data_IF_080578338031
#
_entry.id   IF_080578338031
#
_cell.length_a   1.000
_cell.length_b   1.000
_cell.length_c   1.000
_cell.angle_alpha   90.00
_cell.angle_beta   90.00
_cell.angle_gamma   90.00
#
_symmetry.space_group_name_H-M   'P 1'
#
loop_
_entity.id
_entity.type
_entity.pdbx_description
1 polymer ?
#
# COMPACT_ATOMS: atom_id res chain seq x y z
N UNK A 1 -8.00 -15.19 -14.56
CA UNK A 1 -7.80 -15.88 -12.88
C UNK A 1 -7.52 -14.65 -11.84
N UNK A 2 -7.63 -14.58 -10.50
CA UNK A 2 -7.38 -13.14 -9.85
C UNK A 2 -5.99 -13.04 -9.70
N UNK A 3 -5.74 -11.30 -9.59
CA UNK A 3 -4.40 -10.98 -9.67
C UNK A 3 -4.12 -9.75 -8.34
N UNK A 4 -3.48 -10.56 -7.42
CA UNK A 4 -3.35 -9.49 -6.42
C UNK A 4 -2.10 -8.58 -6.76
N UNK A 5 -1.48 -7.36 -6.47
CA UNK A 5 -0.85 -6.81 -6.40
C UNK A 5 -0.32 -6.72 -4.71
N UNK A 6 0.90 -7.23 -4.39
CA UNK A 6 1.37 -7.44 -3.15
C UNK A 6 2.30 -6.19 -2.87
N UNK A 7 2.66 -5.13 -2.43
CA UNK A 7 3.57 -4.28 -2.25
C UNK A 7 3.71 -3.95 -0.81
N UNK A 8 5.27 -4.24 -0.34
CA UNK A 8 5.56 -4.13 1.38
C UNK A 8 6.56 -3.00 0.98
N UNK A 9 6.44 -1.76 1.91
CA UNK A 9 7.36 -1.08 2.33
C UNK A 9 8.24 -0.63 3.28
N UNK A 10 7.85 -1.68 4.48
CA UNK A 10 8.95 -1.81 5.55
C UNK A 10 10.17 -1.71 5.21
N UNK A 11 11.00 -1.16 6.01
CA UNK A 11 12.55 -1.24 6.63
C UNK A 11 12.92 -2.58 6.59
N UNK A 12 12.02 -2.85 7.78
CA UNK A 12 12.26 -3.95 8.28
C UNK A 12 11.93 -5.35 8.03
N UNK A 13 12.50 -6.46 7.83
CA UNK A 13 12.09 -7.80 7.31
C UNK A 13 10.98 -8.65 8.34
N UNK A 14 10.83 -9.57 7.15
CA UNK A 14 9.49 -10.65 7.95
C UNK A 14 10.08 -10.67 9.50
N UNK A 15 9.44 -11.03 10.21
CA UNK A 15 9.47 -11.51 11.65
C UNK A 15 9.60 -10.39 12.56
N UNK A 16 10.46 -8.91 11.70
CA UNK A 16 10.71 -7.15 12.74
C UNK A 16 9.84 -6.69 12.46
N UNK A 17 8.97 -6.42 11.39
CA UNK A 17 7.88 -5.70 11.00
C UNK A 17 6.38 -6.23 10.85
N UNK A 18 5.85 -4.77 11.71
CA UNK A 18 4.22 -5.27 12.20
C UNK A 18 3.05 -5.32 11.16
N UNK A 19 3.54 -4.61 9.63
CA UNK A 19 2.90 -4.29 8.85
C UNK A 19 3.26 -5.57 7.81
N UNK A 20 4.78 -6.07 7.47
CA UNK A 20 4.76 -7.50 6.79
C UNK A 20 3.36 -8.74 7.49
N UNK A 21 3.79 -8.84 8.79
CA UNK A 21 3.17 -10.20 9.39
C UNK A 21 1.94 -10.04 9.07
N UNK A 22 1.20 -8.78 9.06
CA UNK A 22 -0.32 -8.89 8.76
C UNK A 22 -0.49 -8.80 7.19
N UNK A 23 0.32 -8.10 6.43
CA UNK A 23 0.04 -8.80 5.05
C UNK A 23 0.19 -10.13 4.73
N UNK A 24 1.46 -10.71 5.12
CA UNK A 24 1.29 -11.99 5.11
C UNK A 24 0.41 -13.15 5.14
N UNK A 25 -1.01 -12.50 6.20
CA UNK A 25 -1.64 -13.30 6.70
C UNK A 25 -2.60 -13.35 5.48
N UNK A 26 -3.24 -11.87 5.08
CA UNK A 26 -4.10 -11.84 4.30
C UNK A 26 -3.77 -12.34 2.74
N UNK A 27 -2.30 -12.19 2.67
CA UNK A 27 -1.58 -12.93 1.16
C UNK A 27 -1.85 -14.80 1.22
N UNK A 28 -2.18 -15.09 2.66
CA UNK A 28 -1.81 -16.36 2.85
C UNK A 28 -3.93 -16.89 2.57
N UNK A 29 -4.88 -15.97 3.23
CA UNK A 29 -6.21 -15.65 2.98
C UNK A 29 -5.95 -15.69 1.52
N UNK A 30 -5.67 -15.00 0.97
CA UNK A 30 -5.84 -14.91 -0.69
C UNK A 30 -5.80 -16.12 -1.51
N UNK A 31 -4.34 -16.75 -1.17
CA UNK A 31 -4.29 -17.62 -2.22
C UNK A 31 -5.18 -19.10 -1.60
N UNK A 32 -5.61 -19.31 -0.77
CA UNK A 32 -6.32 -20.18 -0.44
C UNK A 32 -7.86 -20.19 -1.37
N UNK A 33 -8.18 -18.76 -1.55
CA UNK A 33 -8.98 -18.36 -2.15
C UNK A 33 -8.79 -18.42 -3.30
N UNK A 34 -7.82 -18.21 -4.13
CA UNK A 34 -7.75 -18.10 -5.49
C UNK A 34 -6.49 -19.57 -5.29
N UNK A 35 -6.58 -20.57 -5.30
CA UNK A 35 -5.10 -21.33 -5.89
C UNK A 35 -4.68 -20.71 -7.35
N UNK A 36 -4.87 -20.61 -7.70
CA UNK A 36 -4.72 -20.50 -9.34
C UNK A 36 -4.81 -19.13 -9.67
N UNK A 37 -4.47 -18.40 -8.77
CA UNK A 37 -4.50 -16.94 -8.91
C UNK A 37 -2.79 -16.17 -8.86
N UNK A 38 -2.47 -15.41 -9.53
CA UNK A 38 -1.18 -14.38 -9.49
C UNK A 38 -0.79 -13.81 -8.42
N UNK A 39 0.14 -13.50 -7.70
CA UNK A 39 0.69 -12.66 -7.01
C UNK A 39 1.86 -11.94 -7.76
N UNK A 40 1.18 -10.67 -7.86
CA UNK A 40 2.57 -9.54 -8.40
C UNK A 40 2.95 -9.08 -7.48
N UNK A 41 4.37 -9.63 -6.89
CA UNK A 41 4.97 -9.05 -5.61
C UNK A 41 5.96 -7.87 -5.49
N UNK A 42 5.87 -6.93 -4.96
CA UNK A 42 6.83 -5.43 -5.23
C UNK A 42 6.95 -5.70 -3.05
N UNK A 43 8.79 -5.94 -3.07
CA UNK A 43 9.37 -5.42 -2.08
C UNK A 43 9.99 -3.93 -2.27
N UNK A 44 9.70 -3.03 -1.40
CA UNK A 44 9.70 -1.53 -2.01
C UNK A 44 11.40 -1.55 -0.85
N UNK A 45 11.83 -2.05 0.13
CA UNK A 45 12.69 -1.58 1.04
C UNK A 45 14.07 -2.80 0.54
N UNK A 46 13.56 -3.76 -0.44
CA UNK A 46 15.11 -4.60 -1.07
C UNK A 46 15.22 -4.52 -2.21
N UNK A 47 13.63 -3.62 -3.22
CA UNK A 47 14.04 -3.62 -4.74
C UNK A 47 13.09 -2.11 -4.95
N UNK A 48 13.57 -1.30 -3.96
CA UNK A 48 13.05 0.60 -4.33
C UNK A 48 13.05 1.10 -5.66
N UNK A 49 11.80 1.47 -5.97
CA UNK A 49 11.66 2.09 -7.17
C UNK A 49 12.54 3.56 -6.80
N UNK A 50 13.08 3.96 -8.32
CA UNK A 50 14.06 4.98 -8.01
C UNK A 50 12.77 6.29 -8.27
N UNK A 51 13.23 7.65 -7.33
CA UNK A 51 12.78 8.48 -7.58
C UNK A 51 12.61 9.18 -9.05
N UNK A 52 11.51 9.68 -8.93
CA UNK A 52 10.73 10.12 -10.16
C UNK A 52 11.42 11.47 -10.40
N UNK A 53 12.06 11.19 -11.64
CA UNK A 53 12.72 12.57 -12.70
C UNK A 53 11.71 13.34 -13.58
N UNK A 54 12.46 14.50 -13.82
CA UNK A 54 12.15 15.49 -14.81
C UNK A 54 11.70 14.89 -16.07
N UNK A 55 12.13 14.09 -16.60
CA UNK A 55 11.90 13.55 -18.24
C UNK A 55 10.85 12.22 -18.03
N UNK A 56 11.07 11.58 -16.78
CA UNK A 56 9.22 10.67 -16.53
C UNK A 56 8.33 11.43 -16.28
N UNK A 57 8.56 12.56 -15.39
CA UNK A 57 7.12 13.56 -15.14
C UNK A 57 6.59 13.97 -16.53
N UNK A 58 7.39 14.37 -16.94
CA UNK A 58 7.18 15.21 -18.56
C UNK A 58 6.77 14.14 -19.79
N UNK A 59 7.18 13.27 -19.59
CA UNK A 59 6.73 12.19 -21.17
C UNK A 59 5.51 11.60 -20.20
N UNK A 60 4.88 11.97 -19.31
CA UNK A 60 3.63 11.53 -18.69
C UNK A 60 2.22 12.70 -19.34
N UNK A 61 2.99 13.42 -20.11
CA UNK A 61 2.25 14.32 -20.62
C UNK A 61 2.20 14.50 -22.41
N UNK A 62 3.29 13.66 -22.40
CA UNK A 62 3.81 13.64 -24.28
C UNK A 62 3.14 12.62 -24.94
N UNK A 63 2.42 12.42 -26.26
CA UNK A 63 2.76 11.40 -26.83
C UNK A 63 3.59 10.37 -27.25
N UNK A 64 3.29 8.98 -26.32
CA UNK A 64 4.84 7.86 -26.78
C UNK A 64 5.52 8.38 -27.94
N UNK A 65 5.03 8.22 -28.68
CA UNK A 65 5.71 8.81 -30.12
C UNK A 65 6.55 9.45 -30.54
N UNK A 66 6.31 10.39 -29.71
CA UNK A 66 7.41 12.13 -29.16
C UNK A 66 8.16 11.95 -28.59
N UNK A 67 8.15 10.67 -27.80
CA UNK A 67 9.14 10.83 -26.54
C UNK A 67 11.19 10.98 -26.94
N UNK A 68 11.57 11.79 -26.44
CA UNK A 68 13.66 11.63 -26.54
C UNK A 68 13.71 10.06 -26.29
N UNK A 69 14.66 9.69 -26.19
CA UNK A 69 15.65 8.39 -26.08
C UNK A 69 15.69 8.75 -24.66
N UNK A 70 15.67 9.91 -23.97
CA UNK A 70 15.57 9.92 -22.32
C UNK A 70 14.62 9.73 -21.61
N UNK A 71 13.53 10.44 -22.32
CA UNK A 71 11.78 10.26 -21.66
C UNK A 71 11.46 8.84 -21.73
N UNK A 72 11.78 8.22 -23.09
CA UNK A 72 11.38 7.05 -23.05
C UNK A 72 11.95 5.95 -22.13
N UNK A 73 13.33 6.03 -22.19
CA UNK A 73 13.73 5.14 -21.30
C UNK A 73 13.07 5.72 -19.48
N UNK A 74 13.22 6.62 -19.48
CA UNK A 74 12.72 7.11 -18.37
C UNK A 74 11.20 7.27 -17.77
N UNK A 75 10.30 6.91 -18.56
CA UNK A 75 8.89 6.36 -18.76
C UNK A 75 8.67 4.91 -18.82
N UNK A 76 9.82 4.13 -18.80
CA UNK A 76 9.20 3.05 -19.05
C UNK A 76 9.13 2.12 -17.68
N UNK A 77 9.58 2.71 -16.75
CA UNK A 77 9.15 2.09 -15.32
C UNK A 77 8.28 2.68 -15.01
N UNK A 78 7.66 4.03 -14.91
CA UNK A 78 6.21 4.28 -14.81
C UNK A 78 5.27 3.89 -15.32
N UNK A 79 5.19 3.43 -16.93
CA UNK A 79 4.96 1.86 -17.60
C UNK A 79 4.34 1.17 -16.97
N UNK A 80 5.09 0.60 -16.82
CA UNK A 80 5.44 -1.15 -16.17
C UNK A 80 4.33 -0.92 -14.26
N UNK A 81 4.75 0.22 -14.04
CA UNK A 81 4.56 -0.04 -12.19
C UNK A 81 3.04 0.21 -12.85
N UNK A 82 2.09 1.16 -13.82
CA UNK A 82 0.97 1.51 -13.46
C UNK A 82 0.69 0.31 -14.79
N UNK A 83 0.99 -0.52 -15.15
CA UNK A 83 0.42 -1.95 -15.59
C UNK A 83 -0.04 -2.56 -14.54
N UNK A 84 1.31 -3.25 -13.53
CA UNK A 84 1.22 -3.26 -12.84
C UNK A 84 0.25 -3.21 -11.99
N UNK A 85 -0.44 -2.47 -11.75
CA UNK A 85 -1.46 -1.70 -10.88
C UNK A 85 -3.01 -1.97 -11.50
N UNK A 86 -2.45 -1.51 -13.64
CA UNK A 86 -4.22 -1.54 -13.46
C UNK A 86 -4.38 -3.54 -14.11
N UNK A 87 -3.50 -4.25 -14.04
CA UNK A 87 -3.89 -5.63 -13.96
C UNK A 87 -4.25 -6.12 -12.58
N UNK A 88 -4.37 -5.31 -11.79
CA UNK A 88 -4.68 -6.10 -10.28
C UNK A 88 -6.02 -5.67 -10.20
N UNK A 89 -6.87 -7.06 -9.60
CA UNK A 89 -8.16 -7.21 -9.40
C UNK A 89 -8.35 -7.08 -7.76
N UNK A 90 -6.96 -6.94 -7.26
CA UNK A 90 -6.99 -6.35 -5.98
C UNK A 90 -5.71 -5.50 -5.71
N UNK A 91 -5.40 -4.94 -4.14
CA UNK A 91 -4.29 -4.44 -3.92
C UNK A 91 -4.02 -4.17 -3.00
N UNK A 92 -2.78 -4.89 -1.98
CA UNK A 92 -2.55 -4.92 -0.93
C UNK A 92 -1.13 -4.04 -0.52
N UNK A 93 -1.29 -3.52 0.25
CA UNK A 93 0.42 -2.10 0.71
C UNK A 93 0.19 -2.62 2.27
N UNK A 94 1.31 -3.03 2.51
CA UNK A 94 2.02 -2.78 4.12
C UNK A 94 2.90 -1.13 4.54
N UNK A 95 2.10 -0.47 4.92
CA UNK A 95 2.39 0.98 4.76
C UNK A 95 2.89 1.37 6.31
N UNK A 96 3.73 0.97 6.89
CA UNK A 96 4.58 1.39 8.00
C UNK A 96 4.41 3.16 8.50
N UNK A 97 3.93 3.24 9.38
CA UNK A 97 4.44 5.27 9.80
C UNK A 97 5.98 4.92 10.18
N UNK A 98 6.25 5.81 9.32
CA UNK A 98 7.61 6.60 9.78
C UNK A 98 7.56 8.08 9.89
N UNK A 99 8.06 8.59 10.55
CA UNK A 99 8.23 10.22 10.92
C UNK A 99 6.70 11.12 10.57
N UNK A 100 5.67 10.15 11.02
CA UNK A 100 4.49 10.42 10.80
C UNK A 100 3.61 10.24 9.57
N UNK A 101 4.55 9.63 8.57
CA UNK A 101 4.35 9.37 6.73
C UNK A 101 4.43 8.33 6.59
N UNK A 102 4.39 7.67 5.27
CA UNK A 102 4.83 6.61 5.06
C UNK A 102 6.36 6.53 4.69
N UNK A 103 6.86 5.55 4.17
CA UNK A 103 8.09 4.96 3.74
C UNK A 103 8.33 6.05 2.76
N UNK A 104 9.28 6.72 2.47
CA UNK A 104 9.81 6.89 1.31
C UNK A 104 9.75 6.21 -0.20
N UNK A 105 9.95 4.83 0.20
CA UNK A 105 10.37 4.28 -0.89
C UNK A 105 8.58 3.79 -1.23
N UNK A 106 7.61 4.08 -0.32
CA UNK A 106 6.08 3.93 -0.77
C UNK A 106 5.53 5.12 -1.57
N UNK A 107 6.10 6.47 -1.36
CA UNK A 107 5.82 7.29 -1.59
C UNK A 107 6.55 7.71 -3.50
N UNK A 108 7.95 7.32 -3.33
CA UNK A 108 8.29 7.42 -4.95
C UNK A 108 7.61 6.15 -5.95
N UNK A 109 6.97 4.77 -4.80
CA UNK A 109 6.16 4.08 -6.15
C UNK A 109 4.82 4.99 -6.45
N UNK A 110 4.43 5.89 -5.53
CA UNK A 110 3.27 6.56 -5.74
C UNK A 110 3.06 7.35 -6.58
N UNK A 111 4.89 8.37 -7.07
CA UNK A 111 4.56 9.36 -7.59
C UNK A 111 4.89 8.55 -9.57
N UNK A 112 5.61 7.36 -9.25
CA UNK A 112 5.34 6.53 -10.59
C UNK A 112 3.79 6.34 -11.25
N UNK A 113 3.31 6.30 -10.08
CA UNK A 113 1.96 5.41 -10.45
C UNK A 113 0.72 6.11 -10.45
N UNK A 114 0.64 7.58 -10.09
CA UNK A 114 -0.41 8.84 -10.22
C UNK A 114 0.22 9.53 -11.54
N UNK A 115 -0.56 9.02 -12.53
CA UNK A 115 -0.57 9.65 -13.62
C UNK A 115 -2.04 10.49 -14.37
N UNK A 116 -2.16 11.84 -14.24
CA UNK A 116 -3.07 12.23 -15.18
C UNK A 116 -3.44 11.86 -16.50
N UNK A 117 -4.85 11.42 -16.48
CA UNK A 117 -4.93 10.93 -17.65
C UNK A 117 -5.19 9.74 -18.06
N UNK A 118 -4.56 8.75 -16.97
CA UNK A 118 -4.68 7.29 -17.54
C UNK A 118 -5.42 6.76 -15.62
N UNK A 119 -4.23 6.98 -14.37
CA UNK A 119 -4.62 6.38 -12.90
C UNK A 119 -5.71 7.54 -12.23
N UNK A 120 -5.08 8.55 -12.85
CA UNK A 120 -6.03 10.04 -11.82
C UNK A 120 -6.43 11.02 -13.06
N UNK A 121 -7.38 11.91 -12.79
CA UNK A 121 -8.30 12.23 -13.53
C UNK A 121 -9.57 12.03 -13.96
N UNK A 122 -10.02 12.41 -14.95
CA UNK A 122 -11.40 11.94 -15.73
C UNK A 122 -12.06 10.56 -15.70
N UNK A 123 -11.29 9.90 -16.25
CA UNK A 123 -11.23 8.12 -16.38
C UNK A 123 -10.01 7.41 -15.75
N UNK A 124 -9.94 7.00 -14.78
CA UNK A 124 -9.21 6.42 -13.22
C UNK A 124 -9.29 4.93 -13.89
N UNK A 125 -7.93 4.57 -14.57
CA UNK A 125 -7.83 3.19 -14.86
C UNK A 125 -7.76 1.98 -13.59
N UNK A 126 -7.54 2.56 -12.50
CA UNK A 126 -7.36 2.06 -10.95
C UNK A 126 -8.88 1.89 -10.36
N UNK A 127 -10.21 2.67 -10.82
CA UNK A 127 -11.12 3.11 -10.41
C UNK A 127 -11.59 2.01 -9.72
N UNK A 128 -12.30 1.57 -8.56
CA UNK A 128 -12.86 0.71 -8.03
C UNK A 128 -12.16 -0.29 -7.16
N UNK A 129 -11.10 -1.02 -7.64
CA UNK A 129 -10.53 -1.39 -7.07
C UNK A 129 -9.76 -1.90 -6.04
N UNK A 130 -10.36 -2.74 -5.32
CA UNK A 130 -10.27 -3.20 -3.53
C UNK A 130 -8.73 -3.40 -3.12
N UNK A 131 -8.60 -2.04 -2.47
CA UNK A 131 -7.45 -1.75 -1.71
C UNK A 131 -7.38 -2.13 -0.62
N UNK A 132 -6.44 -2.66 0.79
CA UNK A 132 -6.22 -2.75 1.43
C UNK A 132 -4.82 -2.33 2.04
N UNK A 133 -4.86 -1.54 3.14
CA UNK A 133 -3.77 -0.99 3.26
C UNK A 133 -3.77 -1.65 5.15
N UNK A 134 -2.40 -1.93 4.92
CA UNK A 134 -2.07 -2.08 6.45
C UNK A 134 -0.78 -1.04 7.30
N UNK A 135 -1.98 -0.20 8.00
CA UNK A 135 -1.11 0.88 8.09
C UNK A 135 -0.38 0.94 9.76
N UNK A 136 0.53 0.08 10.04
CA UNK A 136 1.05 -0.43 11.31
C UNK A 136 1.81 1.08 12.00
N UNK A 137 1.78 1.24 13.07
CA UNK A 137 2.11 2.40 13.82
C UNK A 137 2.64 2.17 15.34
N UNK A 138 3.69 2.47 15.70
CA UNK A 138 4.11 2.55 16.78
C UNK A 138 3.51 2.95 18.13
N UNK A 139 2.95 4.48 17.53
CA UNK A 139 1.80 4.73 19.29
C UNK A 139 0.61 4.45 18.48
N UNK A 140 -0.43 5.44 19.14
CA UNK A 140 -1.61 5.75 18.64
C UNK A 140 -1.59 6.91 18.74
N UNK A 141 -2.24 7.19 17.17
CA UNK A 141 -3.24 8.24 16.18
C UNK A 141 -4.25 8.03 16.41
N UNK A 142 -5.08 7.40 17.14
CA UNK A 142 -6.58 7.49 16.71
C UNK A 142 -7.54 8.45 17.31
N UNK A 143 -8.91 9.10 16.72
CA UNK A 143 -9.28 10.21 17.61
C UNK A 143 -9.68 9.82 18.76
N UNK A 144 -9.11 11.19 19.11
CA UNK A 144 -9.02 10.90 21.07
C UNK A 144 -7.36 11.43 21.84
N UNK A 145 -6.98 10.80 20.75
CA UNK A 145 -5.32 10.24 21.44
C UNK A 145 -4.71 12.06 21.13
N UNK A 146 -3.72 11.82 22.50
CA UNK A 146 -2.75 13.28 21.94
C UNK A 146 -2.26 13.36 20.54
N UNK A 147 -1.45 12.59 20.09
CA UNK A 147 -1.23 12.40 18.65
C UNK A 147 -2.03 12.85 17.48
N UNK A 148 -3.69 12.44 17.42
CA UNK A 148 -4.73 12.41 16.48
C UNK A 148 -4.51 13.28 14.69
N UNK A 149 -4.00 14.21 15.47
CA UNK A 149 -3.39 15.64 14.60
C UNK A 149 -2.26 15.16 13.40
N UNK A 150 -1.43 13.57 14.33
CA UNK A 150 -0.70 13.54 13.31
C UNK A 150 -0.79 12.49 12.31
N UNK A 151 -1.83 11.87 12.42
CA UNK A 151 -2.14 10.92 11.40
C UNK A 151 -2.04 11.55 9.94
N UNK A 152 -0.90 11.27 9.35
CA UNK A 152 -0.62 11.51 8.63
C UNK A 152 -0.53 10.10 6.90
N UNK A 153 -0.54 8.97 7.40
CA UNK A 153 -0.40 8.14 6.64
C UNK A 153 -1.78 7.54 6.21
N UNK A 154 -2.67 7.41 6.74
CA UNK A 154 -4.48 7.17 6.68
C UNK A 154 -4.58 8.79 6.07
N UNK A 155 -4.84 9.84 6.04
CA UNK A 155 -5.16 11.15 5.35
C UNK A 155 -4.63 11.12 3.82
N UNK A 156 -2.88 10.75 3.95
CA UNK A 156 -2.22 11.01 2.51
C UNK A 156 -2.50 9.43 1.71
N UNK A 157 -2.93 8.83 2.19
CA UNK A 157 -3.23 7.40 1.31
C UNK A 157 -4.65 7.52 0.95
N UNK A 158 -5.65 7.94 2.05
CA UNK A 158 -7.09 7.97 1.47
C UNK A 158 -7.02 9.06 0.13
N UNK A 159 -6.56 10.38 0.75
CA UNK A 159 -5.90 11.08 -0.85
C UNK A 159 -5.43 10.93 -2.09
N UNK A 160 -4.72 10.26 -2.06
CA UNK A 160 -3.67 9.40 -2.98
C UNK A 160 -5.01 8.87 -4.01
N UNK A 161 -5.21 7.40 -2.66
CA UNK A 161 -5.70 6.18 -3.50
C UNK A 161 -7.44 6.19 -4.15
N UNK A 162 -8.28 6.93 -2.83
CA UNK A 162 -9.61 7.09 -2.92
C UNK A 162 -9.81 7.87 -3.63
N UNK A 163 -9.62 9.20 -3.06
CA UNK A 163 -9.51 10.62 -3.94
C UNK A 163 -9.03 10.33 -4.97
N UNK A 164 -7.26 10.38 -5.57
CA UNK A 164 -7.34 11.11 -6.67
C UNK A 164 -7.32 9.18 -7.81
N UNK A 165 -7.31 8.44 -7.66
CA UNK A 165 -7.00 6.87 -8.07
C UNK A 165 -9.12 6.35 -7.93
N UNK A 166 -9.35 6.91 -7.75
CA UNK A 166 -10.92 6.40 -7.43
C UNK A 166 -10.74 4.55 -6.78
N UNK A 167 -10.23 4.20 -6.28
CA UNK A 167 -9.94 2.55 -5.66
C UNK A 167 -10.66 2.97 -4.52
N UNK A 168 -11.02 1.48 -4.18
CA UNK A 168 -11.79 1.29 -3.14
C UNK A 168 -11.08 0.46 -1.80
N UNK A 169 -11.24 1.86 -0.90
CA UNK A 169 -9.34 1.70 0.41
C UNK A 169 -10.64 1.28 1.41
N UNK A 170 -9.92 0.27 2.12
CA UNK A 170 -9.83 -0.46 3.44
C UNK A 170 -8.50 0.03 4.15
N UNK A 171 -8.38 0.05 5.66
CA UNK A 171 -7.28 0.30 6.51
C UNK A 171 -7.40 -0.68 7.16
N UNK A 172 -6.44 -1.51 7.70
CA UNK A 172 -5.66 -2.78 8.72
C UNK A 172 -5.21 -1.83 9.66
N UNK A 173 -5.06 -1.13 10.62
CA UNK A 173 -4.41 -0.37 11.82
C UNK A 173 -3.60 -0.94 12.88
N UNK A 174 -2.81 -1.98 12.78
CA UNK A 174 -1.88 -2.52 14.01
C UNK A 174 -0.90 -1.64 14.75
N UNK A 175 -1.26 -0.99 15.68
CA UNK A 175 -0.89 0.00 16.90
C UNK A 175 -0.14 -0.11 17.77
N UNK A 176 0.54 0.44 18.53
CA UNK A 176 1.65 0.56 19.80
C UNK A 176 2.70 -0.58 19.61
N UNK A 177 2.65 -0.68 18.07
CA UNK A 177 4.03 -2.28 18.04
C UNK A 177 5.37 -1.39 18.37
N UNK A 178 5.20 -0.49 19.07
CA UNK A 178 6.54 0.12 19.81
C UNK A 178 6.59 -0.57 21.56
N UNK A 179 5.23 -0.91 22.14
CA UNK A 179 5.16 -0.78 23.59
C UNK A 179 5.98 -2.37 23.99
N UNK A 180 6.13 -3.54 23.19
CA UNK A 180 6.94 -4.29 24.03
C UNK A 180 8.55 -4.09 23.86
N UNK A 181 8.86 -3.15 23.14
CA UNK A 181 10.39 -2.40 23.05
C UNK A 181 10.83 -0.89 23.95
N UNK A 182 9.68 -0.37 24.40
CA UNK A 182 9.78 0.76 25.06
C UNK A 182 9.30 0.34 26.54
N UNK A 183 9.96 0.42 27.25
CA UNK A 183 9.86 0.39 28.80
C UNK A 183 9.29 1.55 29.32
N UNK A 184 8.94 2.45 28.45
CA UNK A 184 7.73 3.75 29.26
C UNK A 184 6.44 3.34 28.57
N UNK A 185 6.25 2.37 27.70
CA UNK A 185 4.97 1.48 27.34
C UNK A 185 4.41 0.48 27.74
N UNK A 186 4.99 -0.11 28.81
CA UNK A 186 4.75 -1.61 28.98
C UNK A 186 3.43 -1.97 29.24
N UNK A 187 3.05 -0.84 30.45
CA UNK A 187 1.27 -0.74 30.85
C UNK A 187 0.41 -0.98 29.13
N UNK A 188 1.09 -1.03 28.06
CA UNK A 188 0.18 -0.93 26.72
C UNK A 188 0.27 -1.97 26.43
N UNK A 189 1.37 -2.88 26.67
CA UNK A 189 1.25 -4.59 25.99
C UNK A 189 0.03 -5.08 25.69
N UNK A 190 -0.64 -4.99 26.85
CA UNK A 190 -1.71 -5.83 26.40
C UNK A 190 -2.99 -5.64 24.79
N UNK A 191 -2.77 -3.89 24.96
CA UNK A 191 -3.61 -3.28 23.84
C UNK A 191 -2.59 -3.76 23.06
N UNK A 192 -1.54 -3.81 22.69
CA UNK A 192 -0.65 -3.87 21.63
C UNK A 192 -0.96 -5.39 21.17
N UNK A 193 -0.84 -6.17 22.00
CA UNK A 193 -1.37 -7.74 21.72
C UNK A 193 -2.73 -7.86 21.20
N UNK A 194 -3.86 -7.31 21.72
CA UNK A 194 -4.78 -7.11 21.46
C UNK A 194 -5.35 -6.50 20.17
N UNK A 195 -4.33 -5.94 19.53
CA UNK A 195 -4.55 -4.70 18.09
C UNK A 195 -4.04 -5.59 16.98
N UNK A 196 -2.70 -6.22 17.46
CA UNK A 196 -2.04 -7.69 16.58
C UNK A 196 -3.33 -8.56 16.32
N UNK A 197 -3.79 -8.95 17.01
CA UNK A 197 -4.50 -10.35 16.72
C UNK A 197 -5.76 -10.10 15.87
N UNK A 198 -6.30 -8.55 16.39
CA UNK A 198 -7.78 -7.90 15.63
C UNK A 198 -6.80 -7.69 13.99
N UNK A 199 -5.65 -7.50 13.82
CA UNK A 199 -5.15 -6.88 12.58
C UNK A 199 -5.23 -8.24 12.18
N UNK A 200 -4.72 -9.06 12.15
CA UNK A 200 -4.58 -10.79 12.03
C UNK A 200 -5.94 -11.18 11.39
N UNK A 201 -6.82 -11.04 12.60
CA UNK A 201 -8.04 -11.87 11.88
C UNK A 201 -9.33 -11.20 10.88
N UNK A 202 -8.54 -9.21 10.46
CA UNK A 202 -9.25 -8.44 9.78
C UNK A 202 -8.45 -8.76 8.28
N UNK A 203 -7.34 -8.80 8.77
CA UNK A 203 -6.71 -9.44 7.41
C UNK A 203 -6.69 -10.13 6.68
N UNK A 204 -7.05 -11.51 7.28
CA UNK A 204 -7.43 -13.13 6.90
C UNK A 204 -9.09 -12.64 6.38
N UNK A 205 -9.88 -12.07 7.07
CA UNK A 205 -11.19 -11.83 6.55
C UNK A 205 -11.77 -11.10 5.46
N UNK A 206 -10.56 -9.88 5.64
CA UNK A 206 -10.80 -8.90 4.11
C UNK A 206 -10.57 -9.94 2.74
N UNK A 207 -9.36 -10.60 3.36
CA UNK A 207 -8.88 -10.96 1.82
C UNK A 207 -10.02 -12.29 1.63
N UNK A 208 -11.15 -12.53 2.39
CA UNK A 208 -12.00 -13.20 2.21
C UNK A 208 -13.15 -13.03 1.36
N UNK A 209 -13.51 -11.37 1.82
CA UNK A 209 -14.63 -10.79 1.35
C UNK A 209 -13.91 -9.90 0.21
N UNK A 210 -13.08 -9.42 -0.28
CA UNK A 210 -12.48 -9.53 -1.62
C UNK A 210 -12.63 -10.02 -2.55
N UNK A 211 -11.81 -11.68 -1.96
CA UNK A 211 -11.85 -12.76 -3.22
C UNK A 211 -13.55 -12.88 -3.40
N UNK A 212 -14.80 -13.38 -2.26
CA UNK A 212 -15.83 -13.65 -3.11
C UNK A 212 -16.61 -12.21 -3.93
N UNK A 213 -16.41 -10.85 -3.96
CA UNK A 213 -16.58 -9.41 -4.68
C UNK A 213 -15.84 -10.21 -5.94
N UNK A 214 -14.86 -10.84 -6.05
CA UNK A 214 -14.33 -11.07 -7.34
C UNK A 214 -14.70 -12.01 -8.06
N UNK A 215 -15.65 -12.96 -7.76
CA UNK A 215 -16.46 -14.17 -8.23
C UNK A 215 -17.78 -13.86 -7.91
N UNK A 216 -18.51 -12.97 -8.01
CA UNK A 216 -19.84 -12.34 -8.15
C UNK A 216 -19.84 -11.56 -9.60
#
# INVERSE_FOLDING_TARGET
>A
MATLLHIDSSVFPDGASASRSVTAAFRKAWNEQHPDGTVIYRDLATNPVPHLTADAHTAGFVDPAAHSPEQAAAFAERARLIEELERADAVLIGAPMYNYSIPSTLKAWLDHVVLMGRTAGETQSAKGIPVTIVASRGGSYAPGTPREGYEYVQNYLTAVLADALGMDLHFIVPELTMAPHNPAMAELVPLFEASRERAHQDAAAKAKEVAERLAA
#
